data_IF_270618009869
#
_entry.id   IF_270618009869
#
_cell.length_a   1.000
_cell.length_b   1.000
_cell.length_c   1.000
_cell.angle_alpha   90.00
_cell.angle_beta   90.00
_cell.angle_gamma   90.00
#
_symmetry.space_group_name_H-M   'P 1'
#
loop_
_entity.id
_entity.type
_entity.pdbx_description
1 polymer ?
#
# COMPACT_ATOMS: atom_id res chain seq x y z
N UNK A 1 -3.48 -13.43 14.15
CA UNK A 1 -2.42 -12.13 14.59
C UNK A 1 -1.05 -12.75 13.98
N UNK A 2 -0.68 -11.50 13.21
CA UNK A 2 1.17 -12.31 12.72
C UNK A 2 1.61 -11.47 13.36
N UNK A 3 3.52 -11.39 12.90
CA UNK A 3 4.31 -10.21 13.60
C UNK A 3 4.54 -9.50 12.10
N UNK A 4 4.64 -8.35 12.46
CA UNK A 4 5.22 -7.02 12.12
C UNK A 4 6.40 -7.08 11.50
N UNK A 5 6.75 -6.76 10.16
CA UNK A 5 8.17 -6.20 9.93
C UNK A 5 8.17 -4.89 8.86
N UNK A 6 8.85 -4.09 9.13
CA UNK A 6 9.29 -2.89 7.87
C UNK A 6 10.13 -3.96 6.52
N UNK A 7 9.89 -3.43 5.56
CA UNK A 7 10.63 -3.81 4.01
C UNK A 7 11.84 -3.38 4.26
N UNK A 8 12.15 -1.87 4.94
CA UNK A 8 13.28 -1.21 4.81
C UNK A 8 14.40 -2.62 5.54
N UNK A 9 14.39 -3.21 6.38
CA UNK A 9 14.58 -3.82 7.20
C UNK A 9 14.80 -5.76 7.05
N UNK A 10 13.99 -6.03 5.79
CA UNK A 10 14.02 -7.18 5.34
C UNK A 10 14.36 -7.09 3.54
N UNK A 11 15.84 -6.75 3.05
CA UNK A 11 16.29 -6.28 1.84
C UNK A 11 17.13 -7.69 1.51
N UNK A 12 16.61 -8.59 -0.02
CA UNK A 12 17.28 -9.55 -0.25
C UNK A 12 18.71 -9.29 -0.71
N UNK A 13 19.76 -9.01 0.17
CA UNK A 13 21.23 -8.69 -0.05
C UNK A 13 21.68 -9.74 -1.43
N UNK A 14 21.21 -10.77 -1.29
CA UNK A 14 21.97 -11.77 -2.30
C UNK A 14 21.55 -11.68 -4.04
N UNK A 15 20.31 -10.94 -3.68
CA UNK A 15 19.60 -10.41 -4.93
C UNK A 15 19.79 -9.24 -5.37
N UNK A 16 21.01 -8.15 -4.54
CA UNK A 16 20.96 -7.23 -4.56
C UNK A 16 20.40 -6.29 -4.94
N UNK A 17 19.74 -6.06 -3.84
CA UNK A 17 18.47 -5.33 -2.98
C UNK A 17 19.27 -4.59 -1.74
N UNK A 18 19.13 -3.31 -1.65
CA UNK A 18 19.65 -2.70 -0.23
C UNK A 18 17.82 -2.26 0.78
N UNK A 19 17.88 -1.76 1.86
CA UNK A 19 17.13 -1.33 2.54
C UNK A 19 16.24 0.09 1.74
N UNK A 20 17.25 0.56 0.62
CA UNK A 20 16.58 1.50 -0.52
C UNK A 20 15.47 1.36 -1.30
N UNK A 21 15.98 -0.20 -1.67
CA UNK A 21 14.71 -0.74 -2.99
C UNK A 21 13.80 -1.76 -1.83
N UNK A 22 14.19 -2.27 -0.76
CA UNK A 22 13.61 -3.35 -0.27
C UNK A 22 12.25 -2.70 0.68
N UNK A 23 12.47 -1.39 1.05
CA UNK A 23 11.05 -0.74 1.72
C UNK A 23 9.95 -0.07 0.75
N UNK A 24 10.17 -0.56 -0.19
CA UNK A 24 8.74 -0.30 -1.60
C UNK A 24 8.37 -1.97 -1.91
N UNK A 25 8.73 -2.75 -1.74
CA UNK A 25 8.19 -4.22 -1.30
C UNK A 25 8.40 -4.58 -2.87
N UNK A 26 9.14 -4.21 -4.00
CA UNK A 26 8.78 -4.10 -5.41
C UNK A 26 8.88 -6.05 -5.15
N UNK A 27 8.86 -6.73 -6.68
CA UNK A 27 8.83 -8.17 -6.57
C UNK A 27 10.50 -8.53 -6.30
N UNK A 28 10.96 -9.93 -5.69
CA UNK A 28 12.06 -10.05 -5.33
C UNK A 28 13.31 -9.13 -4.52
N UNK A 29 12.74 -7.70 -4.19
CA UNK A 29 13.26 -7.16 -3.14
C UNK A 29 13.46 -7.60 -1.95
N UNK A 30 12.87 -8.50 -1.30
CA UNK A 30 12.22 -8.49 0.39
C UNK A 30 13.18 -10.22 0.50
N UNK A 31 13.78 -10.16 1.12
CA UNK A 31 14.25 -11.46 1.92
C UNK A 31 12.81 -12.13 2.74
N UNK A 32 13.30 -13.49 1.57
CA UNK A 32 12.49 -14.79 2.19
C UNK A 32 12.37 -15.28 3.55
N UNK A 33 13.59 -15.51 3.86
CA UNK A 33 13.20 -15.75 4.92
C UNK A 33 13.35 -15.19 6.47
N UNK A 34 12.86 -13.68 5.97
CA UNK A 34 13.10 -12.48 7.05
C UNK A 34 11.38 -12.45 7.26
N UNK A 35 10.58 -12.85 6.04
CA UNK A 35 9.58 -11.73 5.53
C UNK A 35 8.46 -13.40 5.88
N UNK A 36 8.26 -14.12 5.65
CA UNK A 36 7.63 -15.61 5.33
C UNK A 36 6.86 -15.45 6.99
N UNK A 37 5.40 -15.38 6.72
CA UNK A 37 4.60 -15.76 7.30
C UNK A 37 4.65 -14.49 8.57
N UNK A 38 5.07 -13.36 8.07
CA UNK A 38 4.50 -11.75 8.53
C UNK A 38 3.80 -10.56 7.76
N UNK A 39 3.29 -9.97 8.28
CA UNK A 39 2.88 -8.83 7.96
C UNK A 39 4.13 -7.86 7.34
N UNK A 40 4.13 -7.66 5.98
CA UNK A 40 4.90 -6.12 5.88
C UNK A 40 4.54 -5.20 5.75
N UNK A 41 5.32 -4.00 6.35
CA UNK A 41 5.22 -2.52 6.13
C UNK A 41 6.14 -2.30 4.99
N UNK A 42 5.25 -1.63 3.72
CA UNK A 42 5.54 -1.08 2.54
C UNK A 42 5.28 0.74 2.50
N UNK A 43 6.82 1.10 1.38
CA UNK A 43 6.77 2.85 1.50
C UNK A 43 5.83 3.07 0.19
N UNK A 44 5.54 2.46 -0.32
CA UNK A 44 4.85 2.56 -1.51
C UNK A 44 3.93 1.62 -2.51
N UNK A 45 2.90 2.61 -2.71
CA UNK A 45 1.43 1.78 -3.83
C UNK A 45 2.21 0.77 -4.44
N UNK A 46 2.20 -0.33 -4.10
CA UNK A 46 2.94 -1.41 -5.30
C UNK A 46 1.51 -2.83 -5.63
N UNK A 47 1.37 -3.82 -6.29
CA UNK A 47 0.44 -4.30 -6.62
C UNK A 47 0.31 -5.60 -5.45
N UNK A 48 1.38 -5.63 -4.70
CA UNK A 48 1.34 -6.46 -3.35
C UNK A 48 1.79 -7.76 -3.72
N UNK A 49 2.38 -7.98 -5.62
CA UNK A 49 2.59 -9.08 -5.71
C UNK A 49 4.48 -9.73 -4.90
N UNK A 50 5.11 -8.47 -4.66
CA UNK A 50 6.52 -8.95 -3.83
C UNK A 50 6.44 -9.16 -2.76
N UNK A 51 5.08 -8.66 -1.72
CA UNK A 51 5.48 -9.51 -0.15
C UNK A 51 4.55 -10.88 -0.70
N UNK A 52 3.67 -11.03 -1.18
CA UNK A 52 3.13 -12.39 -1.94
C UNK A 52 3.78 -13.28 -2.07
N UNK A 53 5.05 -13.24 -3.09
CA UNK A 53 5.94 -13.88 -3.75
C UNK A 53 7.43 -14.27 -2.63
N UNK A 54 7.15 -13.13 -2.13
CA UNK A 54 8.25 -13.60 -0.45
C UNK A 54 7.95 -14.08 0.79
N UNK A 55 6.66 -14.44 0.15
CA UNK A 55 5.63 -15.54 1.73
C UNK A 55 5.30 -14.95 2.82
N UNK A 56 4.62 -13.55 2.48
CA UNK A 56 3.83 -12.99 3.40
C UNK A 56 2.83 -13.03 4.00
N UNK A 57 2.21 -13.01 5.18
CA UNK A 57 1.15 -13.45 5.12
C UNK A 57 0.13 -12.49 4.82
N UNK A 58 0.47 -11.07 4.60
CA UNK A 58 -0.05 -9.36 4.43
C UNK A 58 0.62 -8.74 4.38
N UNK A 59 0.09 -7.26 4.03
CA UNK A 59 0.98 -5.98 3.75
C UNK A 59 0.14 -4.57 4.03
N UNK A 60 0.80 -4.21 4.95
CA UNK A 60 0.39 -3.10 5.25
C UNK A 60 1.27 -1.94 4.44
N UNK A 61 0.73 -0.86 3.71
CA UNK A 61 1.46 0.37 2.92
C UNK A 61 0.97 1.49 3.33
N UNK A 62 2.00 1.85 3.10
CA UNK A 62 1.70 3.50 3.36
C UNK A 62 2.42 4.47 2.21
N UNK A 63 1.71 5.21 1.92
CA UNK A 63 2.24 6.25 0.89
C UNK A 63 1.39 7.62 0.89
N UNK A 64 1.62 8.69 0.13
CA UNK A 64 1.19 10.13 -0.02
C UNK A 64 -0.70 10.32 -1.13
N UNK A 65 -0.73 8.66 -1.66
CA UNK A 65 -1.58 9.04 -2.81
C UNK A 65 -2.98 8.77 -2.47
N UNK A 66 -3.90 9.78 -2.24
CA UNK A 66 -5.20 9.76 -2.28
C UNK A 66 -5.89 8.88 -1.58
N UNK A 67 -6.39 8.83 -0.61
CA UNK A 67 -7.54 7.21 -0.92
C UNK A 67 -8.98 7.59 -1.21
N UNK A 68 -9.03 8.56 -1.85
CA UNK A 68 -10.49 8.29 -2.26
C UNK A 68 -11.16 6.90 -2.99
N UNK A 69 -10.48 6.06 -2.98
CA UNK A 69 -10.60 4.73 -3.72
C UNK A 69 -10.47 3.70 -3.12
N UNK A 70 -10.52 2.62 -3.68
CA UNK A 70 -10.22 1.19 -2.79
C UNK A 70 -9.36 0.70 -3.71
N UNK A 71 -8.25 -0.54 -4.30
CA UNK A 71 -7.85 -1.62 -4.69
C UNK A 71 -7.78 -2.69 -3.85
N UNK A 72 -7.86 -3.92 -5.06
CA UNK A 72 -7.97 -5.21 -4.48
C UNK A 72 -6.33 -5.68 -4.43
N UNK A 73 -6.25 -6.77 -3.56
CA UNK A 73 -5.37 -6.83 -3.85
C UNK A 73 -4.79 -8.74 -3.49
N UNK A 74 -3.95 -9.25 -3.87
CA UNK A 74 -3.42 -10.98 -3.91
C UNK A 74 -3.13 -11.62 -2.70
N UNK A 75 -3.58 -10.76 -1.97
CA UNK A 75 -2.76 -10.90 -0.52
C UNK A 75 -3.47 -9.78 0.66
N UNK A 76 -4.04 -10.32 1.77
CA UNK A 76 -4.63 -9.45 2.46
C UNK A 76 -3.91 -7.93 3.30
N UNK A 77 -3.85 -7.04 2.64
CA UNK A 77 -3.65 -5.59 2.55
C UNK A 77 -4.55 -4.54 3.35
N UNK A 78 -3.66 -3.51 3.78
CA UNK A 78 -4.43 -2.06 4.00
C UNK A 78 -3.74 -1.57 3.81
N UNK A 79 -4.37 -0.19 3.12
CA UNK A 79 -3.51 0.90 2.72
C UNK A 79 -3.88 2.09 3.92
N UNK A 80 -3.28 2.82 3.97
CA UNK A 80 -2.89 3.73 5.65
C UNK A 80 -2.10 4.93 4.75
N UNK A 81 -2.29 6.12 5.35
CA UNK A 81 -1.86 7.13 5.16
C UNK A 81 -0.13 7.68 5.51
N UNK A 82 0.21 8.36 5.52
CA UNK A 82 1.73 8.25 5.64
C UNK A 82 1.92 8.64 7.22
N UNK A 83 1.09 9.26 7.46
CA UNK A 83 0.69 9.82 8.98
C UNK A 83 0.41 8.40 10.23
N UNK A 84 0.04 7.85 9.85
CA UNK A 84 -0.17 6.70 10.32
C UNK A 84 0.45 5.18 10.27
N UNK A 85 1.45 5.53 8.85
CA UNK A 85 2.08 4.44 8.30
C UNK A 85 3.34 4.61 9.42
N UNK A 86 3.54 5.84 9.35
CA UNK A 86 5.06 6.34 10.60
C UNK A 86 4.79 5.97 11.57
N UNK A 87 3.75 5.91 12.27
CA UNK A 87 3.02 4.88 13.93
C UNK A 87 3.59 3.85 13.78
N UNK A 88 2.99 3.34 12.68
CA UNK A 88 3.35 1.56 12.60
C UNK A 88 4.74 1.51 12.45
N UNK A 89 4.95 2.29 11.74
CA UNK A 89 6.58 2.26 11.78
C UNK A 89 7.29 2.24 12.84
N UNK A 90 7.08 3.25 13.82
CA UNK A 90 7.64 3.62 15.29
C UNK A 90 7.37 2.70 15.75
N UNK A 91 5.86 1.54 15.94
CA UNK A 91 5.21 0.50 17.09
C UNK A 91 6.05 -0.38 16.58
N UNK A 92 6.91 -0.72 15.13
CA UNK A 92 7.78 -2.17 15.01
C UNK A 92 9.29 -1.34 15.53
N UNK A 93 9.36 -0.78 15.62
CA UNK A 93 11.06 -0.21 16.21
C UNK A 93 10.84 -0.30 17.91
N UNK A 94 10.08 0.18 18.46
CA UNK A 94 9.75 0.05 19.83
C UNK A 94 9.72 -1.14 20.44
N UNK A 95 9.12 -2.42 19.31
CA UNK A 95 8.79 -3.86 20.12
C UNK A 95 9.35 -4.83 19.46
N UNK A 96 9.99 -5.55 19.77
CA UNK A 96 11.10 -6.82 19.60
C UNK A 96 9.53 -7.74 18.81
N UNK A 97 8.58 -7.85 19.39
CA UNK A 97 7.63 -8.81 18.84
C UNK A 97 6.69 -7.97 18.41
N UNK A 98 6.96 -6.92 17.85
CA UNK A 98 5.28 -6.09 17.19
C UNK A 98 4.17 -7.25 16.41
N UNK A 99 3.17 -6.95 16.19
CA UNK A 99 2.21 -7.59 15.53
C UNK A 99 0.77 -7.11 15.48
N UNK A 100 -0.09 -7.62 14.36
CA UNK A 100 -0.93 -7.15 13.93
C UNK A 100 -2.23 -8.21 13.38
N UNK A 101 -3.20 -7.21 12.86
CA UNK A 101 -3.83 -8.87 11.51
C UNK A 101 -4.87 -7.62 11.54
N UNK A 102 -4.86 -7.82 9.98
CA UNK A 102 -5.79 -7.32 9.27
C UNK A 102 -6.84 -8.00 8.63
N UNK A 103 -7.86 -7.15 9.48
CA UNK A 103 -9.54 -7.02 9.10
C UNK A 103 -10.09 -7.28 7.66
N UNK A 104 -11.01 -7.96 7.22
CA UNK A 104 -11.99 -7.79 6.49
C UNK A 104 -12.07 -6.49 6.18
N UNK A 105 -12.51 -5.92 5.05
CA UNK A 105 -12.95 -4.83 4.50
C UNK A 105 -14.54 -4.55 5.28
N UNK A 106 -14.91 -2.98 5.27
CA UNK A 106 -15.98 -2.98 6.02
C UNK A 106 -16.34 -1.19 5.34
N UNK A 107 -17.79 -1.30 5.20
CA UNK A 107 -17.76 0.23 4.72
C UNK A 107 -17.90 0.77 5.24
N UNK A 108 -17.24 2.03 4.80
CA UNK A 108 -17.32 3.46 5.58
C UNK A 108 -17.93 4.57 5.44
N UNK A 109 -19.22 5.52 6.36
CA UNK A 109 -19.51 6.29 6.46
C UNK A 109 -18.76 8.12 5.36
N UNK A 110 -18.56 8.04 4.83
CA UNK A 110 -17.94 9.50 4.04
C UNK A 110 -18.80 10.59 4.10
N UNK A 111 -19.29 11.64 4.92
CA UNK A 111 -19.64 12.63 5.00
C UNK A 111 -19.44 13.85 4.09
N UNK A 112 -18.61 13.54 3.52
CA UNK A 112 -17.96 14.78 2.44
C UNK A 112 -18.14 14.11 0.81
N UNK A 113 -18.93 13.45 0.88
CA UNK A 113 -19.58 12.72 -0.53
C UNK A 113 -20.71 13.52 -0.86
N UNK A 114 -21.05 13.61 -2.22
CA UNK A 114 -20.04 13.15 -3.22
C UNK A 114 -18.73 14.49 -3.77
N UNK A 115 -17.90 14.03 -4.01
CA UNK A 115 -16.86 14.60 -4.82
C UNK A 115 -16.25 13.51 -5.69
N UNK A 116 -15.30 14.64 -6.69
CA UNK A 116 -14.89 13.94 -8.03
C UNK A 116 -13.57 13.37 -7.23
N UNK A 117 -13.63 12.37 -7.50
CA UNK A 117 -12.57 10.75 -7.53
C UNK A 117 -10.94 11.30 -8.28
N UNK A 118 -9.81 11.66 -7.48
CA UNK A 118 -8.65 11.82 -8.11
C UNK A 118 -8.18 11.19 -9.40
N UNK A 119 -8.59 10.47 -10.05
CA UNK A 119 -8.48 9.85 -11.42
C UNK A 119 -9.18 10.00 -12.32
N UNK A 120 -10.09 10.42 -12.03
CA UNK A 120 -10.91 10.91 -12.83
C UNK A 120 -10.54 12.17 -13.82
N UNK A 121 -10.76 11.58 -15.13
CA UNK A 121 -10.22 12.91 -15.97
C UNK A 121 -10.65 14.44 -16.07
N UNK A 122 -10.23 15.38 -16.46
CA UNK A 122 -10.18 16.57 -16.07
C UNK A 122 -10.42 17.04 -17.98
N UNK A 123 -10.74 17.89 -18.23
CA UNK A 123 -11.25 19.09 -19.19
C UNK A 123 -9.89 19.37 -19.54
N UNK A 124 -10.25 20.52 -20.62
CA UNK A 124 -11.24 20.43 -21.45
C UNK A 124 -11.06 19.69 -21.94
N UNK A 125 -11.93 19.87 -23.60
CA UNK A 125 -12.23 19.06 -24.03
C UNK A 125 -10.71 19.39 -25.37
N UNK A 126 -10.04 18.17 -25.58
CA UNK A 126 -8.54 18.60 -26.64
C UNK A 126 -9.01 18.58 -28.05
N UNK A 127 -10.01 18.42 -28.32
CA UNK A 127 -10.55 18.56 -29.81
C UNK A 127 -10.96 19.93 -30.25
N UNK A 128 -11.76 20.24 -29.16
CA UNK A 128 -12.76 21.60 -29.48
C UNK A 128 -12.79 22.34 -27.86
N UNK A 129 -12.28 23.31 -27.62
CA UNK A 129 -12.35 24.10 -26.22
C UNK A 129 -13.40 24.48 -25.63
N UNK A 130 -14.63 24.54 -26.86
CA UNK A 130 -16.03 25.40 -26.80
C UNK A 130 -16.83 24.55 -26.50
N UNK A 131 -16.16 23.55 -26.27
CA UNK A 131 -17.46 22.55 -26.23
C UNK A 131 -16.90 21.46 -24.32
N UNK A 132 -17.62 21.89 -23.75
CA UNK A 132 -17.50 21.36 -21.82
C UNK A 132 -17.54 19.84 -22.73
N UNK A 133 -16.61 18.74 -21.99
CA UNK A 133 -16.47 17.49 -22.08
C UNK A 133 -17.20 17.02 -20.78
N UNK A 134 -18.43 16.44 -21.19
CA UNK A 134 -18.99 15.47 -20.15
C UNK A 134 -18.73 14.35 -19.80
N UNK A 135 -18.41 13.80 -19.11
CA UNK A 135 -18.22 12.32 -18.72
C UNK A 135 -19.43 11.78 -17.99
N UNK A 136 -19.61 11.14 -18.53
CA UNK A 136 -20.81 9.41 -18.84
C UNK A 136 -20.48 8.47 -17.81
N UNK A 137 -20.40 8.50 -16.65
CA UNK A 137 -20.36 7.71 -16.08
C UNK A 137 -21.75 6.09 -16.34
N UNK A 138 -21.29 5.16 -17.46
CA UNK A 138 -22.45 4.32 -17.33
C UNK A 138 -21.96 2.81 -16.70
#
# INVERSE_FOLDING_TARGET
MYPLIYGGDAPNVTGGFSNNSSRFCIEDSLDRNLVKGKIVLCDRLVSGKGPLYAGAAGTVIQDTIRRDYANNFPLPTSYVNKADGRKILTYIKSNSNASATIFKSMQGNDTLAPYVASFSSRGPNGITLDILKVINFT
#
